data_IF_236396505495
#
_entry.id   IF_236396505495
#
_cell.length_a   1.000
_cell.length_b   1.000
_cell.length_c   1.000
_cell.angle_alpha   90.00
_cell.angle_beta   90.00
_cell.angle_gamma   90.00
#
_symmetry.space_group_name_H-M   'P 1'
#
loop_
_entity.id
_entity.type
_entity.pdbx_description
1 polymer ?
#
# COMPACT_ATOMS: atom_id res chain seq x y z
N UNK A 1 25.71 42.35 57.91
CA UNK A 1 25.47 42.62 56.16
C UNK A 1 26.29 41.09 55.83
N UNK A 2 25.60 40.44 55.45
CA UNK A 2 26.61 39.27 54.48
C UNK A 2 25.32 38.47 53.28
N UNK A 3 25.41 38.74 52.26
CA UNK A 3 24.37 38.62 51.42
C UNK A 3 24.99 37.00 50.74
N UNK A 4 24.19 36.07 50.64
CA UNK A 4 24.25 34.58 50.22
C UNK A 4 24.11 34.72 48.55
N UNK A 5 24.99 34.12 48.01
CA UNK A 5 24.75 34.26 46.23
C UNK A 5 23.61 33.47 45.85
N UNK A 6 23.32 34.17 45.05
CA UNK A 6 21.60 33.14 44.27
C UNK A 6 22.80 32.33 43.67
N UNK A 7 22.14 31.06 43.37
CA UNK A 7 22.49 29.74 42.74
C UNK A 7 22.23 30.58 40.89
N UNK A 8 22.89 30.25 39.99
CA UNK A 8 23.02 30.52 38.56
C UNK A 8 21.54 29.13 37.87
N UNK A 9 21.16 29.75 36.93
CA UNK A 9 20.17 28.84 36.67
C UNK A 9 20.82 27.53 35.52
N UNK A 10 20.26 26.63 36.28
CA UNK A 10 21.23 25.08 35.60
C UNK A 10 19.85 25.45 33.99
N UNK A 11 21.18 26.00 32.96
CA UNK A 11 20.34 25.58 31.73
C UNK A 11 20.67 24.26 31.19
N UNK A 12 19.29 23.91 31.22
CA UNK A 12 18.89 22.09 30.35
C UNK A 12 19.24 22.75 29.23
N UNK A 13 20.21 22.76 28.81
CA UNK A 13 20.69 22.47 27.05
C UNK A 13 19.91 21.25 26.91
N UNK A 14 18.35 21.61 26.49
CA UNK A 14 18.48 19.90 25.69
C UNK A 14 19.56 19.30 25.11
N UNK A 15 19.61 18.13 24.87
CA UNK A 15 20.48 17.02 23.93
C UNK A 15 20.05 17.99 22.30
N UNK A 16 21.09 18.60 21.71
CA UNK A 16 20.83 18.93 20.44
C UNK A 16 20.46 18.02 19.27
N UNK A 17 20.88 16.97 19.58
CA UNK A 17 20.85 15.29 18.41
C UNK A 17 19.44 15.09 18.86
N UNK A 18 18.54 14.97 19.93
CA UNK A 18 17.40 15.27 19.85
C UNK A 18 16.20 15.84 19.30
N UNK A 19 17.16 17.28 19.21
CA UNK A 19 16.43 18.17 18.05
C UNK A 19 16.84 17.93 16.89
N UNK A 20 17.69 17.42 16.56
CA UNK A 20 17.72 17.00 15.18
C UNK A 20 17.07 15.72 14.50
N UNK A 21 16.75 14.49 15.33
CA UNK A 21 16.14 13.58 15.35
C UNK A 21 14.22 14.19 15.10
N UNK A 22 14.11 15.29 15.97
CA UNK A 22 12.73 15.77 15.45
C UNK A 22 12.39 16.40 14.26
N UNK A 23 13.35 17.11 13.94
CA UNK A 23 13.49 17.63 12.69
C UNK A 23 13.60 16.59 11.01
N UNK A 24 14.71 15.86 11.68
CA UNK A 24 14.56 14.50 10.60
C UNK A 24 13.27 14.36 10.32
N UNK A 25 12.32 13.71 11.78
CA UNK A 25 11.09 12.62 11.56
C UNK A 25 10.30 13.51 10.91
N UNK A 26 10.16 14.88 10.99
CA UNK A 26 9.13 16.04 10.46
C UNK A 26 9.60 16.05 9.17
N UNK A 27 10.34 16.11 8.32
CA UNK A 27 11.22 16.47 7.03
C UNK A 27 10.42 14.93 6.14
N UNK A 28 10.63 13.44 7.45
CA UNK A 28 10.22 12.75 6.44
C UNK A 28 8.66 12.35 6.63
N UNK A 29 8.12 12.52 7.36
CA UNK A 29 6.85 12.55 7.92
C UNK A 29 6.09 13.24 6.78
N UNK A 30 6.35 14.42 6.13
CA UNK A 30 5.92 15.14 5.65
C UNK A 30 6.40 15.10 3.59
N UNK A 31 7.38 14.24 3.68
CA UNK A 31 7.34 13.19 2.43
C UNK A 31 6.89 12.36 2.20
N UNK A 32 6.58 11.79 3.53
CA UNK A 32 5.40 10.91 3.24
C UNK A 32 4.05 11.23 3.01
N UNK A 33 3.36 11.99 3.40
CA UNK A 33 2.19 12.35 2.98
C UNK A 33 2.29 12.76 1.16
N UNK A 34 3.14 13.08 0.71
CA UNK A 34 3.27 13.60 -0.54
C UNK A 34 3.55 11.83 -1.42
N UNK A 35 4.72 10.84 -0.92
CA UNK A 35 4.09 9.59 -1.38
C UNK A 35 3.09 8.75 -1.11
N UNK A 36 2.42 9.39 -0.35
CA UNK A 36 0.98 8.58 -0.24
C UNK A 36 0.10 8.99 -0.80
N UNK A 37 -0.28 10.49 -1.36
CA UNK A 37 -1.08 10.79 -1.91
C UNK A 37 -0.51 10.64 -3.52
N UNK A 38 0.45 10.49 -4.12
CA UNK A 38 0.50 10.12 -5.39
C UNK A 38 0.83 8.49 -5.79
N UNK A 39 0.72 7.46 -4.43
CA UNK A 39 0.87 6.35 -4.93
C UNK A 39 -0.98 6.03 -4.68
N UNK A 40 -1.54 6.55 -3.96
CA UNK A 40 -3.40 6.09 -3.40
C UNK A 40 -3.89 7.35 -5.29
N UNK A 41 -3.01 8.07 -5.47
CA UNK A 41 -3.78 8.93 -7.18
C UNK A 41 -3.17 7.69 -8.08
N UNK A 42 -2.39 6.69 -8.58
CA UNK A 42 -1.71 6.23 -9.94
C UNK A 42 -1.25 4.88 -8.91
N UNK A 43 -1.26 4.30 -8.22
CA UNK A 43 -1.03 2.86 -7.63
C UNK A 43 0.52 2.94 -7.06
N UNK A 44 0.67 2.02 -5.86
CA UNK A 44 2.03 1.93 -5.50
C UNK A 44 2.72 1.05 -6.28
N UNK A 45 4.30 1.64 -6.37
CA UNK A 45 4.82 2.11 -7.23
C UNK A 45 4.48 1.73 -9.00
N UNK A 46 3.53 2.08 -9.06
CA UNK A 46 3.04 2.17 -10.73
C UNK A 46 3.59 3.43 -11.11
N UNK A 47 3.64 4.76 -10.48
CA UNK A 47 4.08 5.76 -11.17
C UNK A 47 5.48 5.85 -12.10
N UNK A 48 6.40 4.97 -11.64
CA UNK A 48 7.65 5.12 -12.04
C UNK A 48 7.67 4.02 -13.14
N UNK A 49 6.97 3.67 -12.99
CA UNK A 49 6.87 2.41 -15.04
C UNK A 49 5.49 3.13 -15.49
N UNK A 50 4.88 4.39 -15.63
CA UNK A 50 3.72 5.28 -16.51
C UNK A 50 4.91 6.21 -17.30
N UNK A 51 6.33 6.61 -16.85
CA UNK A 51 6.99 7.67 -17.25
C UNK A 51 8.41 7.27 -18.28
N UNK A 52 8.52 7.64 -18.81
CA UNK A 52 10.09 7.71 -19.80
C UNK A 52 11.50 7.15 -18.43
N UNK A 53 12.36 6.47 -19.41
CA UNK A 53 13.65 5.62 -18.67
C UNK A 53 14.02 6.35 -17.93
N UNK A 54 14.70 7.76 -18.99
CA UNK A 54 15.50 8.94 -18.01
C UNK A 54 14.63 9.46 -16.64
N UNK A 55 13.71 9.61 -16.96
CA UNK A 55 12.94 10.17 -15.70
C UNK A 55 12.71 9.24 -14.07
N UNK A 56 12.50 7.86 -14.57
CA UNK A 56 12.77 7.34 -13.74
C UNK A 56 13.97 7.08 -13.59
N UNK A 57 15.65 6.94 -13.81
CA UNK A 57 16.81 7.10 -13.36
C UNK A 57 17.09 8.27 -12.80
N UNK A 58 16.11 9.70 -12.84
CA UNK A 58 16.84 10.44 -12.05
C UNK A 58 15.90 10.65 -11.03
N UNK A 59 14.79 9.64 -10.81
CA UNK A 59 13.82 9.63 -9.98
C UNK A 59 15.04 8.52 -8.55
N UNK A 60 14.94 7.73 -8.99
CA UNK A 60 16.03 6.71 -8.65
C UNK A 60 17.38 7.67 -7.88
N UNK A 61 17.85 8.23 -8.64
CA UNK A 61 18.93 9.15 -8.25
C UNK A 61 18.88 10.01 -7.12
N UNK A 62 17.54 10.54 -7.31
CA UNK A 62 17.15 11.42 -5.98
C UNK A 62 16.65 10.67 -4.78
N UNK A 63 16.18 9.27 -4.76
CA UNK A 63 16.12 8.34 -3.37
C UNK A 63 17.09 8.26 -3.03
N UNK A 64 18.53 7.61 -3.65
CA UNK A 64 20.01 7.42 -3.14
C UNK A 64 20.11 8.85 -2.29
N UNK A 65 20.11 9.73 -2.67
CA UNK A 65 20.61 11.11 -1.96
C UNK A 65 19.99 10.84 -0.86
N UNK A 66 18.41 11.01 -0.46
CA UNK A 66 17.70 10.81 0.30
C UNK A 66 18.67 9.71 1.80
N UNK A 67 18.40 8.94 0.71
CA UNK A 67 18.83 7.62 2.15
C UNK A 67 20.35 7.93 2.35
N UNK A 68 20.93 8.26 1.57
CA UNK A 68 22.40 8.71 2.15
C UNK A 68 21.87 10.02 3.14
N UNK A 69 21.65 10.92 3.16
CA UNK A 69 21.17 11.68 3.74
C UNK A 69 20.87 11.73 5.34
N UNK A 70 19.44 10.55 5.36
CA UNK A 70 18.90 10.13 6.39
C UNK A 70 20.01 9.04 7.42
N UNK A 71 21.44 8.14 6.61
CA UNK A 71 21.98 7.75 7.41
C UNK A 71 23.05 8.64 7.48
N UNK A 72 23.37 9.65 7.33
CA UNK A 72 24.27 10.82 8.12
C UNK A 72 23.74 11.29 9.00
N UNK A 73 22.41 11.16 9.22
CA UNK A 73 22.06 11.74 10.69
C UNK A 73 22.03 13.22 10.73
N UNK A 74 22.24 13.91 9.36
CA UNK A 74 22.01 15.73 9.07
C UNK A 74 20.84 15.96 9.23
N UNK A 75 20.19 16.95 9.98
CA UNK A 75 18.85 17.28 9.72
C UNK A 75 18.76 18.40 8.33
N UNK A 76 19.67 19.14 8.15
CA UNK A 76 19.81 20.09 7.09
C UNK A 76 20.29 18.94 5.91
N UNK A 77 20.65 18.04 5.59
CA UNK A 77 20.64 17.75 4.19
C UNK A 77 19.40 16.67 4.11
N UNK A 78 18.83 15.99 5.67
CA UNK A 78 17.68 14.95 5.04
C UNK A 78 16.45 16.30 4.42
N UNK A 79 16.70 17.75 5.24
CA UNK A 79 15.16 18.15 4.61
C UNK A 79 16.26 18.63 3.01
N UNK A 80 16.80 19.00 2.50
CA UNK A 80 17.15 19.41 1.55
C UNK A 80 16.94 18.24 0.34
N UNK A 81 17.17 16.84 0.62
CA UNK A 81 17.06 15.65 -0.09
C UNK A 81 15.37 15.65 -0.28
N UNK A 82 14.44 15.71 1.61
CA UNK A 82 13.11 15.59 0.66
C UNK A 82 12.65 16.33 -0.22
N UNK A 83 12.64 17.67 0.51
CA UNK A 83 12.02 18.35 -0.59
C UNK A 83 12.83 18.40 -2.26
N UNK A 84 14.05 17.91 -2.36
CA UNK A 84 14.10 17.06 -3.83
C UNK A 84 13.10 16.26 -4.22
N UNK A 85 12.81 15.05 -3.38
CA UNK A 85 12.32 14.00 -3.40
C UNK A 85 10.78 14.42 -3.55
N UNK A 86 10.18 15.89 -2.91
CA UNK A 86 8.68 15.96 -3.30
C UNK A 86 8.58 16.28 -4.73
N UNK A 87 9.74 17.24 -5.32
CA UNK A 87 9.91 17.71 -6.65
C UNK A 87 9.78 16.55 -7.98
N UNK A 88 10.58 15.53 -7.03
CA UNK A 88 10.60 13.88 -8.02
C UNK A 88 10.01 14.09 -8.17
N UNK A 89 8.94 13.28 -7.32
CA UNK A 89 6.88 12.95 -7.03
C UNK A 89 6.29 13.71 -8.26
N UNK A 90 6.44 15.40 -7.81
CA UNK A 90 5.56 16.24 -8.84
C UNK A 90 6.30 15.73 -10.22
N UNK A 91 7.17 16.18 -10.48
CA UNK A 91 7.49 15.59 -11.86
C UNK A 91 7.38 14.56 -12.57
N UNK A 92 7.61 13.30 -11.86
CA UNK A 92 6.55 11.66 -12.11
C UNK A 92 4.89 12.47 -12.40
N UNK A 93 4.46 12.83 -11.54
CA UNK A 93 2.65 12.94 -11.64
C UNK A 93 2.29 14.02 -13.11
N UNK A 94 3.10 15.07 -13.30
CA UNK A 94 3.02 15.95 -14.74
C UNK A 94 3.46 14.99 -15.93
N UNK A 95 4.98 14.47 -16.00
CA UNK A 95 5.22 12.90 -16.85
C UNK A 95 4.14 12.81 -17.33
N UNK A 96 3.68 11.55 -16.21
CA UNK A 96 2.25 10.73 -16.85
C UNK A 96 1.42 11.34 -17.30
N UNK A 97 0.75 12.61 -16.42
CA UNK A 97 -0.71 13.04 -17.18
C UNK A 97 0.08 13.86 -18.44
N UNK A 98 1.34 14.42 -18.80
CA UNK A 98 1.57 14.57 -20.14
C UNK A 98 1.30 13.63 -21.17
N UNK A 99 1.70 12.90 -20.69
CA UNK A 99 1.41 11.15 -21.35
C UNK A 99 0.36 10.72 -21.64
N UNK A 100 -0.88 11.49 -21.56
CA UNK A 100 -1.86 10.79 -21.36
C UNK A 100 -2.84 9.93 -20.13
N UNK A 101 -1.64 9.27 -19.19
CA UNK A 101 -1.68 8.24 -18.37
C UNK A 101 -3.03 8.58 -17.43
N UNK A 102 -3.99 7.54 -17.47
CA UNK A 102 -4.94 8.02 -16.20
C UNK A 102 -4.80 7.52 -14.89
N UNK A 103 -5.08 7.94 -13.69
CA UNK A 103 -5.25 7.86 -12.67
C UNK A 103 -5.31 6.80 -12.26
N UNK A 104 -5.05 5.87 -11.49
CA UNK A 104 -5.91 4.71 -10.72
C UNK A 104 -6.95 4.90 -10.23
N UNK A 105 -8.44 4.41 -11.05
CA UNK A 105 -9.42 4.31 -10.58
C UNK A 105 -9.84 2.72 -10.35
N UNK A 106 -9.88 2.26 -8.88
CA UNK A 106 -10.39 0.67 -9.33
C UNK A 106 -11.71 0.80 -9.29
N UNK A 107 -12.41 -0.39 -9.91
CA UNK A 107 -13.63 -0.46 -10.05
C UNK A 107 -13.45 -1.73 -9.00
N UNK A 108 -14.21 -1.52 -7.55
CA UNK A 108 -14.58 -2.13 -6.27
C UNK A 108 -15.40 -3.15 -6.63
N UNK A 109 -15.83 -4.07 -6.69
CA UNK A 109 -16.78 -5.07 -6.79
C UNK A 109 -17.36 -5.29 -4.93
N UNK A 110 -18.23 -5.58 -4.70
CA UNK A 110 -18.32 -6.32 -2.80
C UNK A 110 -19.19 -7.84 -3.43
N UNK A 111 -19.33 -8.48 -2.67
CA UNK A 111 -19.63 -9.65 -2.48
C UNK A 111 -19.81 -10.26 -1.05
N UNK A 112 -20.90 -10.68 -0.68
CA UNK A 112 -21.31 -11.19 0.46
C UNK A 112 -21.08 -12.85 0.62
N UNK A 113 -19.88 -13.49 1.71
CA UNK A 113 -19.63 -14.65 1.98
C UNK A 113 -20.66 -15.42 2.08
N UNK A 114 -21.51 -16.29 1.75
CA UNK A 114 -22.81 -16.72 2.20
C UNK A 114 -23.00 -17.32 3.66
N UNK A 115 -21.50 -17.93 4.00
CA UNK A 115 -21.28 -18.59 5.25
C UNK A 115 -20.94 -17.82 6.28
N UNK A 116 -20.35 -16.46 6.11
CA UNK A 116 -20.06 -15.66 7.12
C UNK A 116 -20.43 -14.33 7.44
N UNK A 117 -21.66 -13.94 6.32
CA UNK A 117 -22.14 -12.95 5.83
C UNK A 117 -21.15 -11.84 6.20
N UNK A 118 -19.67 -12.19 5.78
CA UNK A 118 -18.69 -10.81 5.57
C UNK A 118 -18.85 -10.16 4.34
N UNK A 119 -19.28 -9.05 4.15
CA UNK A 119 -18.46 -8.36 2.59
C UNK A 119 -16.98 -8.09 2.61
N UNK A 120 -16.78 -8.71 1.29
CA UNK A 120 -15.05 -8.69 1.03
C UNK A 120 -15.11 -8.06 -0.37
N UNK A 121 -14.36 -7.62 -0.86
CA UNK A 121 -14.21 -6.67 -2.08
C UNK A 121 -13.31 -7.68 -3.24
N UNK A 122 -13.81 -7.48 -4.37
CA UNK A 122 -13.07 -7.71 -5.91
C UNK A 122 -12.57 -6.53 -6.35
N UNK A 123 -11.55 -6.78 -6.94
CA UNK A 123 -10.36 -6.02 -7.49
C UNK A 123 -9.69 -6.72 -9.05
N UNK A 124 -9.86 -5.97 -10.03
CA UNK A 124 -9.07 -6.67 -11.20
C UNK A 124 -7.64 -6.90 -11.13
N UNK A 125 -6.38 -5.95 -10.23
CA UNK A 125 -5.14 -6.23 -10.14
C UNK A 125 -5.11 -5.64 -8.92
N UNK A 126 -3.38 -6.36 -8.58
CA UNK A 126 -2.38 -5.87 -7.28
C UNK A 126 -2.48 -4.28 -6.79
N UNK A 127 -2.55 -3.80 -8.09
CA UNK A 127 -2.29 -2.26 -7.75
C UNK A 127 -3.46 -1.45 -7.34
N UNK A 128 -4.97 -2.19 -7.97
CA UNK A 128 -6.37 -1.88 -6.66
C UNK A 128 -6.59 -2.56 -5.78
N UNK A 129 -5.90 -3.65 -5.80
CA UNK A 129 -5.79 -4.23 -4.20
C UNK A 129 -5.21 -3.63 -2.96
N UNK A 130 -4.28 -2.95 -3.61
CA UNK A 130 -3.38 -2.64 -2.71
C UNK A 130 -4.04 -0.98 -2.15
N UNK A 131 -4.75 -0.37 -3.10
CA UNK A 131 -5.57 0.67 -3.02
C UNK A 131 -6.52 0.54 -2.31
N UNK A 132 -7.18 -0.56 -1.94
CA UNK A 132 -8.43 -1.09 -1.31
C UNK A 132 -8.55 -1.31 -0.05
N UNK A 133 -7.10 -2.23 0.20
CA UNK A 133 -6.84 -3.24 0.98
C UNK A 133 -7.10 -3.18 2.68
N UNK A 134 -7.09 -1.76 2.84
CA UNK A 134 -6.81 -0.92 4.17
C UNK A 134 -8.40 -0.96 5.10
N UNK A 135 -9.41 -1.06 4.29
CA UNK A 135 -10.79 -1.23 4.83
C UNK A 135 -11.56 -2.15 4.84
N UNK A 136 -11.12 -3.05 4.06
CA UNK A 136 -11.55 -4.56 3.95
C UNK A 136 -10.89 -5.81 3.60
N UNK A 137 -11.21 -7.29 3.22
CA UNK A 137 -10.87 -8.18 2.81
C UNK A 137 -10.42 -8.04 0.94
N UNK A 138 -9.69 -8.04 0.37
CA UNK A 138 -9.69 -8.14 -1.07
C UNK A 138 -9.37 -9.13 -2.04
N UNK A 139 -9.93 -9.53 -2.74
CA UNK A 139 -8.82 -10.77 -3.59
C UNK A 139 -9.22 -9.74 -4.82
N UNK A 140 -7.93 -10.61 -6.10
CA UNK A 140 -8.06 -9.63 -7.02
C UNK A 140 -8.25 -11.19 -7.56
N UNK A 141 -8.54 -10.49 -9.62
CA UNK A 141 -8.94 -11.41 -10.38
C UNK A 141 -8.37 -12.84 -10.35
N UNK A 142 -6.78 -12.69 -9.93
CA UNK A 142 -5.77 -14.08 -10.47
C UNK A 142 -6.18 -14.62 -9.20
N UNK A 143 -6.61 -14.24 -7.78
CA UNK A 143 -6.68 -14.87 -6.42
C UNK A 143 -8.00 -15.57 -7.01
N UNK A 144 -9.26 -14.81 -7.52
CA UNK A 144 -10.31 -15.70 -7.74
C UNK A 144 -9.94 -16.75 -8.81
N UNK A 145 -8.77 -16.77 -9.94
CA UNK A 145 -8.76 -17.47 -10.87
C UNK A 145 -8.11 -19.05 -9.77
N UNK A 146 -7.10 -18.55 -9.22
CA UNK A 146 -6.44 -19.25 -8.35
C UNK A 146 -7.08 -20.47 -7.21
N UNK A 147 -8.67 -19.82 -6.79
CA UNK A 147 -9.45 -20.31 -6.00
C UNK A 147 -10.57 -21.52 -7.19
N UNK A 148 -10.04 -20.73 -8.11
CA UNK A 148 -11.61 -21.82 -9.23
C UNK A 148 -10.49 -22.96 -9.06
N UNK A 149 -9.24 -22.54 -9.92
CA UNK A 149 -8.50 -24.13 -10.27
C UNK A 149 -8.37 -24.78 -8.58
N UNK A 150 -9.23 -24.45 -7.83
CA UNK A 150 -8.47 -25.31 -6.44
C UNK A 150 -10.07 -25.63 -6.04
N UNK A 151 -10.81 -25.88 -7.25
CA UNK A 151 -12.39 -26.19 -6.85
C UNK A 151 -12.20 -27.76 -7.30
N UNK A 152 -12.96 -28.88 -6.88
CA UNK A 152 -13.05 -30.06 -7.77
C UNK A 152 -13.07 -30.49 -9.15
N UNK A 153 -12.74 -31.00 -9.95
CA UNK A 153 -12.71 -31.81 -10.91
C UNK A 153 -14.23 -31.64 -11.91
N UNK A 154 -15.06 -31.91 -11.52
CA UNK A 154 -16.43 -32.28 -11.36
C UNK A 154 -17.05 -30.78 -11.71
N UNK A 155 -16.89 -30.10 -11.10
CA UNK A 155 -17.41 -28.39 -10.97
C UNK A 155 -16.81 -27.69 -12.62
N UNK A 156 -15.53 -28.24 -13.11
CA UNK A 156 -15.14 -27.55 -13.89
C UNK A 156 -15.90 -28.60 -15.41
N UNK A 157 -16.06 -29.44 -15.21
CA UNK A 157 -16.65 -30.56 -16.12
C UNK A 157 -18.29 -29.67 -16.39
N UNK A 158 -18.81 -30.11 -15.21
CA UNK A 158 -20.22 -29.31 -15.33
C UNK A 158 -20.43 -28.17 -15.77
N UNK A 159 -19.26 -26.79 -15.67
CA UNK A 159 -19.05 -25.68 -15.82
C UNK A 159 -18.97 -25.81 -17.57
N UNK A 160 -18.64 -26.58 -18.12
CA UNK A 160 -18.09 -26.72 -19.50
C UNK A 160 -19.19 -27.11 -20.45
N UNK A 161 -19.64 -28.48 -19.80
CA UNK A 161 -21.04 -29.10 -20.25
C UNK A 161 -22.27 -28.13 -20.56
N UNK A 162 -22.29 -27.23 -19.33
CA UNK A 162 -23.55 -26.75 -19.11
C UNK A 162 -23.33 -25.27 -19.40
N UNK A 163 -23.07 -24.20 -20.18
CA UNK A 163 -22.85 -22.93 -19.84
C UNK A 163 -23.73 -22.16 -19.50
N UNK A 164 -23.91 -21.17 -18.38
CA UNK A 164 -24.56 -20.73 -17.60
C UNK A 164 -25.06 -21.49 -15.87
N UNK A 165 -24.77 -22.53 -15.76
CA UNK A 165 -24.92 -23.06 -14.83
C UNK A 165 -24.09 -22.36 -13.73
N UNK A 166 -25.03 -22.91 -12.17
CA UNK A 166 -24.63 -21.82 -11.50
C UNK A 166 -24.12 -22.58 -9.97
N UNK A 167 -23.35 -22.17 -9.60
CA UNK A 167 -22.51 -22.57 -7.96
C UNK A 167 -23.33 -21.89 -6.91
N UNK A 168 -24.06 -22.84 -6.21
CA UNK A 168 -25.26 -21.92 -5.42
C UNK A 168 -24.42 -23.08 -3.87
N UNK A 169 -23.36 -23.70 -3.88
CA UNK A 169 -22.96 -24.01 -2.60
C UNK A 169 -21.72 -25.15 -2.94
N UNK A 170 -21.12 -25.03 -2.14
CA UNK A 170 -19.42 -25.59 -1.98
C UNK A 170 -19.64 -26.74 -0.97
N UNK A 171 -19.56 -27.68 -0.35
CA UNK A 171 -19.20 -28.44 0.58
C UNK A 171 -18.41 -29.36 0.42
N UNK A 172 -17.73 -29.28 1.72
CA UNK A 172 -16.54 -30.63 2.38
C UNK A 172 -16.77 -31.95 1.61
N UNK A 173 -16.12 -32.77 1.01
CA UNK A 173 -16.29 -34.63 0.84
C UNK A 173 -16.62 -34.96 2.35
N UNK A 174 -17.65 -35.87 1.98
CA UNK A 174 -18.77 -36.73 2.79
C UNK A 174 -17.59 -37.64 3.76
N UNK A 175 -17.58 -37.42 4.70
CA UNK A 175 -16.60 -39.12 5.24
C UNK A 175 -17.79 -39.83 6.14
N UNK A 176 -17.34 -40.55 4.92
CA UNK A 176 -18.17 -42.35 4.85
C UNK A 176 -17.77 -42.66 6.30
N UNK A 177 -16.99 -42.37 6.74
CA UNK A 177 -16.75 -42.88 8.42
C UNK A 177 -17.65 -42.65 9.70
N UNK A 178 -18.09 -41.01 9.00
CA UNK A 178 -18.94 -40.15 10.20
C UNK A 178 -20.21 -40.71 10.07
N UNK A 179 -20.44 -40.82 8.40
CA UNK A 179 -21.65 -41.23 7.85
C UNK A 179 -22.19 -39.67 8.30
N UNK A 180 -23.72 -39.48 7.49
CA UNK A 180 -24.24 -38.32 7.38
C UNK A 180 -25.30 -38.09 8.47
N UNK A 181 -26.11 -37.21 9.46
CA UNK A 181 -26.91 -36.73 10.24
C UNK A 181 -28.02 -37.53 9.31
N UNK A 182 -28.70 -37.98 9.66
CA UNK A 182 -30.01 -38.67 8.91
C UNK A 182 -31.15 -38.00 10.13
N UNK A 183 -31.93 -37.14 8.83
CA UNK A 183 -33.40 -36.43 9.57
C UNK A 183 -34.38 -37.63 9.61
N UNK A 184 -34.56 -36.83 11.62
CA UNK A 184 -35.85 -38.61 11.65
C UNK A 184 -36.73 -37.23 11.01
#
# INVERSE_FOLDING_TARGET
MTRRPSPAPIGSAGDPNATSEIVIRACIDDLDQVALAMERKWGVGRLRLLVGVDLCARFDAQQEKLDAAIESGHAGFVRTQAEGMKRAWAALDRAAHDAGEQPLSPEIWECVLPSSGEVVALVRTEAEAHAVARNQRVFTTAEIGRLIDGLPGAVHAVKRAFPGAEITSVRPPIDWKVGDALPF
#
